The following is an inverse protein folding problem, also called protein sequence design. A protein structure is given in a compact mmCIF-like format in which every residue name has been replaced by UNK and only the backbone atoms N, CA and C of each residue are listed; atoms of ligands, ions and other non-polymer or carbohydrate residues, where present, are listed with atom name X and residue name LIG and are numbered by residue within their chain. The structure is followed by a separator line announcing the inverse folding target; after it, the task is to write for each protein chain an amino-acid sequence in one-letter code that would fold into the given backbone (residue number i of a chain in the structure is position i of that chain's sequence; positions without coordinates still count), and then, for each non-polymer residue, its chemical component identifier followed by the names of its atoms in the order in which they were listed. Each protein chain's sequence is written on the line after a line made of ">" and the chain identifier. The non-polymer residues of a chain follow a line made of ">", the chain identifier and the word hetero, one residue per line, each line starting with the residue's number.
data_IF_811841960210
#
_entry.id   IF_811841960210
#
_cell.length_a   1.000
_cell.length_b   1.000
_cell.length_c   1.000
_cell.angle_alpha   90.00
_cell.angle_beta   90.00
_cell.angle_gamma   90.00
#
_symmetry.space_group_name_H-M   'P 1'
#
loop_
_entity.id
_entity.type
_entity.pdbx_description
1 polymer ?
#
# COMPACT_ATOMS: atom_id res chain seq x y z
N UNK A 1 22.31 42.49 67.92
CA UNK A 1 21.58 42.81 66.83
C UNK A 1 21.38 42.63 65.70
N UNK A 2 20.94 41.31 65.45
CA UNK A 2 20.77 40.92 64.42
C UNK A 2 19.63 41.60 63.59
N UNK A 3 19.73 41.41 61.89
CA UNK A 3 18.42 41.68 61.13
C UNK A 3 18.67 40.22 60.04
N UNK A 4 17.66 39.73 60.12
CA UNK A 4 17.77 38.28 59.07
C UNK A 4 16.82 38.70 58.33
N UNK A 5 17.49 38.66 56.96
CA UNK A 5 16.66 39.31 55.62
C UNK A 5 16.65 37.74 55.12
N UNK A 6 15.58 36.87 54.90
CA UNK A 6 14.88 36.16 54.22
C UNK A 6 14.42 36.46 52.77
N UNK A 7 15.26 35.89 52.41
CA UNK A 7 14.74 35.99 50.38
C UNK A 7 13.98 35.01 50.30
N UNK A 8 12.43 35.34 50.26
CA UNK A 8 11.46 34.97 49.65
C UNK A 8 11.65 34.40 48.19
N UNK A 9 12.45 32.91 47.52
CA UNK A 9 12.18 32.72 46.52
C UNK A 9 11.15 31.98 45.82
N UNK A 10 9.77 32.13 45.61
CA UNK A 10 8.88 31.97 45.17
C UNK A 10 8.99 31.27 43.63
N UNK A 11 8.64 29.94 43.47
CA UNK A 11 8.65 28.86 41.97
C UNK A 11 8.00 29.77 41.28
N UNK A 12 9.68 29.46 40.10
CA UNK A 12 9.25 29.31 38.48
C UNK A 12 8.40 27.81 38.19
N UNK A 13 7.39 27.85 38.52
CA UNK A 13 6.88 26.58 37.82
C UNK A 13 7.23 26.46 36.21
N UNK A 14 7.98 25.65 35.87
CA UNK A 14 7.95 25.43 34.46
C UNK A 14 6.95 24.67 33.98
N UNK A 15 6.19 25.45 33.00
CA UNK A 15 5.14 24.69 32.48
C UNK A 15 5.87 23.41 31.82
N UNK A 16 5.52 22.22 31.86
CA UNK A 16 5.65 21.28 31.22
C UNK A 16 5.00 21.37 30.19
N UNK A 17 5.92 21.37 29.11
CA UNK A 17 5.63 21.44 27.50
C UNK A 17 4.49 20.73 27.54
N UNK A 18 2.97 20.35 27.03
CA UNK A 18 2.10 19.94 26.03
C UNK A 18 2.91 19.00 25.42
N UNK A 19 3.46 17.64 25.46
CA UNK A 19 3.63 16.89 24.56
C UNK A 19 2.71 16.77 23.38
N UNK A 20 3.47 16.65 22.51
CA UNK A 20 2.76 16.50 21.20
C UNK A 20 2.11 14.99 21.42
N UNK A 21 1.06 15.45 21.28
CA UNK A 21 0.17 13.61 21.51
C UNK A 21 0.39 13.34 20.51
N UNK A 22 1.20 12.32 20.28
CA UNK A 22 1.98 11.37 18.64
C UNK A 22 0.06 10.94 17.79
N UNK A 23 0.02 11.13 16.77
CA UNK A 23 -1.24 10.96 16.00
C UNK A 23 -0.68 9.07 16.33
N UNK A 24 -2.09 8.22 16.60
CA UNK A 24 -1.95 6.87 16.25
C UNK A 24 -1.84 6.39 15.35
N UNK A 25 -2.58 7.41 14.75
CA UNK A 25 -2.63 6.51 12.90
C UNK A 25 -2.36 7.70 11.97
N UNK A 26 -1.15 7.61 11.20
CA UNK A 26 -1.33 8.60 9.71
C UNK A 26 -1.58 7.65 8.73
N UNK A 27 -2.57 8.08 7.53
CA UNK A 27 -2.76 7.44 6.35
C UNK A 27 -2.44 8.70 5.20
N UNK A 28 -1.39 7.52 4.68
CA UNK A 28 -0.74 8.12 3.36
C UNK A 28 -1.49 7.53 2.25
N UNK A 29 -1.94 8.99 1.06
CA UNK A 29 -2.60 8.63 -0.14
C UNK A 29 -1.94 9.45 -1.39
N UNK A 30 -1.67 8.55 -1.95
CA UNK A 30 -0.74 9.71 -3.88
C UNK A 30 -1.92 9.38 -4.52
N UNK A 31 -2.12 10.44 -5.00
CA UNK A 31 -3.20 10.90 -6.47
C UNK A 31 -2.73 11.06 -7.42
N UNK A 32 -2.64 10.98 -8.19
CA UNK A 32 -2.78 11.40 -10.01
C UNK A 32 -3.99 11.91 -10.69
N UNK A 33 -4.11 12.54 -10.68
CA UNK A 33 -5.47 12.89 -11.90
C UNK A 33 -6.75 12.01 -11.23
N UNK A 34 -6.90 11.90 -10.31
CA UNK A 34 -7.86 11.27 -9.32
C UNK A 34 -8.90 11.92 -8.41
N UNK A 35 -8.95 13.30 -8.04
CA UNK A 35 -9.46 14.04 -7.44
C UNK A 35 -10.79 13.42 -7.26
N UNK A 36 -11.90 13.40 -8.04
CA UNK A 36 -13.55 12.12 -7.99
C UNK A 36 -13.29 11.52 -6.60
N UNK A 37 -12.29 10.51 -6.96
CA UNK A 37 -12.26 9.45 -6.09
C UNK A 37 -11.53 9.49 -4.88
N UNK A 38 -10.74 10.59 -4.56
CA UNK A 38 -9.99 11.24 -3.41
C UNK A 38 -11.10 11.72 -2.52
N UNK A 39 -11.90 12.24 -3.15
CA UNK A 39 -13.17 12.92 -2.18
C UNK A 39 -13.92 11.56 -1.85
N UNK A 40 -14.30 10.42 -2.21
CA UNK A 40 -15.08 9.46 -2.28
C UNK A 40 -14.14 9.11 -0.64
N UNK A 41 -12.58 8.44 -1.22
CA UNK A 41 -12.29 8.20 0.04
C UNK A 41 -11.88 8.47 1.28
N UNK A 42 -11.72 9.82 1.02
CA UNK A 42 -11.77 10.63 2.16
C UNK A 42 -12.88 10.89 2.90
N UNK A 43 -14.30 10.81 2.12
CA UNK A 43 -15.49 11.24 2.99
C UNK A 43 -15.51 9.64 3.80
N UNK A 44 -15.41 8.54 3.33
CA UNK A 44 -15.32 7.33 4.08
C UNK A 44 -14.48 7.15 4.99
N UNK A 45 -13.75 7.35 4.90
CA UNK A 45 -12.48 7.98 6.23
C UNK A 45 -13.03 8.49 7.52
N UNK A 46 -13.39 9.87 6.71
CA UNK A 46 -14.48 10.87 7.71
C UNK A 46 -15.56 10.34 8.53
N UNK A 47 -16.88 9.58 8.00
CA UNK A 47 -17.73 8.94 8.08
C UNK A 47 -17.41 7.84 8.83
N UNK A 48 -16.13 6.98 8.57
CA UNK A 48 -15.58 5.67 9.59
C UNK A 48 -14.75 5.43 10.33
N UNK A 49 -14.15 6.76 10.62
CA UNK A 49 -13.12 7.23 11.51
C UNK A 49 -13.66 7.48 12.96
N UNK A 50 -13.20 6.26 14.21
CA UNK A 50 -13.63 6.02 15.38
C UNK A 50 -12.09 6.21 16.09
N UNK A 51 -11.51 7.10 16.06
CA UNK A 51 -9.69 7.12 16.18
C UNK A 51 -9.94 9.06 16.88
N UNK A 52 -9.45 8.98 18.17
CA UNK A 52 -9.25 10.23 18.86
C UNK A 52 -8.25 11.27 17.82
N UNK A 53 -7.53 10.53 17.17
CA UNK A 53 -6.08 10.95 16.78
C UNK A 53 -5.79 10.46 15.29
N UNK A 54 -6.13 10.93 14.29
CA UNK A 54 -5.82 10.48 13.40
C UNK A 54 -5.26 11.66 12.20
N UNK A 55 -4.36 11.24 11.88
CA UNK A 55 -3.54 12.17 10.73
C UNK A 55 -3.57 11.23 9.25
N UNK A 56 -3.95 12.60 8.08
CA UNK A 56 -4.23 12.50 6.92
C UNK A 56 -3.64 13.15 6.10
N UNK A 57 -2.61 12.81 5.49
CA UNK A 57 -1.60 12.99 4.55
C UNK A 57 -1.80 12.66 2.94
N UNK A 58 -2.13 13.77 2.07
CA UNK A 58 -2.54 13.23 0.52
C UNK A 58 -0.81 13.97 0.15
N UNK A 59 -0.21 13.08 -1.25
CA UNK A 59 0.67 13.68 -1.62
C UNK A 59 0.26 13.72 -3.20
N UNK A 60 0.17 15.12 -3.90
CA UNK A 60 -0.08 14.49 -5.32
C UNK A 60 1.26 14.78 -6.19
N UNK A 61 0.89 13.85 -7.35
CA UNK A 61 1.75 13.51 -7.75
C UNK A 61 2.25 14.36 -9.32
N UNK A 62 1.67 15.43 -9.08
CA UNK A 62 1.71 16.58 -10.06
C UNK A 62 0.15 16.49 -11.24
N UNK A 63 -1.18 16.76 -10.53
CA UNK A 63 -2.15 16.70 -11.17
C UNK A 63 -2.58 17.70 -11.76
N UNK A 64 -3.28 18.01 -12.96
CA UNK A 64 -4.46 19.15 -13.76
C UNK A 64 -5.87 18.92 -12.96
N UNK A 65 -6.45 18.28 -12.09
CA UNK A 65 -7.34 18.35 -11.68
C UNK A 65 -7.96 19.27 -10.96
N UNK A 66 -7.01 20.11 -10.53
CA UNK A 66 -7.94 20.97 -9.10
C UNK A 66 -7.61 20.84 -8.03
N UNK A 67 -7.29 19.41 -7.95
CA UNK A 67 -6.85 18.94 -6.38
C UNK A 67 -6.45 19.93 -5.17
N UNK A 68 -5.55 20.63 -5.22
CA UNK A 68 -5.25 21.07 -4.13
C UNK A 68 -6.13 22.24 -3.82
N UNK A 69 -6.82 22.62 -4.96
CA UNK A 69 -7.56 24.03 -4.03
C UNK A 69 -8.56 23.30 -3.42
N UNK A 70 -9.74 21.92 -3.87
CA UNK A 70 -10.45 21.59 -3.35
C UNK A 70 -10.24 20.81 -1.72
N UNK A 71 -8.90 20.37 -1.77
CA UNK A 71 -8.74 20.03 -0.30
C UNK A 71 -8.67 20.88 0.78
N UNK A 72 -7.44 22.39 -0.36
CA UNK A 72 -7.64 23.46 0.73
C UNK A 72 -8.86 23.97 1.14
N UNK A 73 -10.29 23.77 0.27
CA UNK A 73 -11.54 23.97 0.84
C UNK A 73 -12.51 23.37 1.45
N UNK A 74 -11.77 22.22 1.42
CA UNK A 74 -13.01 21.21 1.69
C UNK A 74 -12.60 20.36 2.30
N UNK A 75 -11.66 19.73 2.73
CA UNK A 75 -10.33 19.32 3.86
C UNK A 75 -8.91 20.16 4.11
N UNK A 76 -9.58 20.91 5.10
CA UNK A 76 -8.25 21.76 5.71
C UNK A 76 -7.34 21.09 7.00
N UNK A 77 -8.04 19.72 7.57
CA UNK A 77 -7.19 18.92 7.78
C UNK A 77 -6.19 18.11 7.57
N UNK A 78 -6.75 18.09 6.34
CA UNK A 78 -5.61 17.05 4.91
C UNK A 78 -4.22 17.94 5.21
N UNK A 79 -3.33 16.98 5.72
CA UNK A 79 -1.46 17.54 5.01
C UNK A 79 -1.27 17.50 3.36
N UNK A 80 -1.18 18.67 2.61
CA UNK A 80 -1.15 18.44 1.04
C UNK A 80 0.70 18.28 0.65
N UNK A 81 0.94 17.56 0.18
CA UNK A 81 2.42 17.50 -0.71
C UNK A 81 1.71 17.48 -1.88
N UNK A 82 2.90 18.80 -2.66
CA UNK A 82 2.52 19.17 -4.13
C UNK A 82 3.41 18.52 -4.97
N UNK A 83 3.78 17.59 -6.15
CA UNK A 83 4.61 17.68 -6.55
C UNK A 83 4.47 18.23 -7.86
N UNK A 84 5.37 18.77 -8.95
CA UNK A 84 5.47 19.27 -10.19
C UNK A 84 5.28 18.49 -11.24
N UNK A 85 5.76 16.83 -11.04
CA UNK A 85 5.81 16.22 -11.83
C UNK A 85 5.56 14.57 -11.68
N UNK A 86 4.85 13.33 -12.44
CA UNK A 86 4.53 12.65 -11.99
C UNK A 86 5.75 11.45 -11.69
N UNK A 87 5.83 11.17 -10.54
CA UNK A 87 7.32 10.55 -10.13
C UNK A 87 7.17 9.05 -9.48
N UNK A 88 5.95 8.62 -10.63
CA UNK A 88 5.47 6.91 -10.18
C UNK A 88 4.61 7.24 -8.57
N UNK A 89 4.32 5.74 -8.38
CA UNK A 89 3.79 5.62 -6.81
C UNK A 89 4.66 5.52 -5.89
N UNK A 90 5.83 4.95 -6.05
CA UNK A 90 6.55 4.55 -4.55
C UNK A 90 7.59 5.70 -4.06
N UNK A 91 8.03 6.78 -4.82
CA UNK A 91 8.54 8.36 -4.36
C UNK A 91 7.85 8.92 -3.43
N UNK A 92 6.51 9.11 -3.98
CA UNK A 92 5.67 10.36 -3.25
C UNK A 92 4.56 9.51 -2.29
N UNK A 93 4.76 8.03 -1.89
CA UNK A 93 4.52 7.21 -1.20
C UNK A 93 5.21 7.81 0.32
N UNK A 94 6.53 7.26 0.20
CA UNK A 94 7.41 7.88 0.59
C UNK A 94 7.52 9.04 1.12
N UNK A 95 7.36 9.90 0.14
CA UNK A 95 7.02 11.06 0.78
C UNK A 95 6.09 11.88 2.13
N UNK A 96 4.86 10.71 1.92
CA UNK A 96 3.79 10.84 2.69
C UNK A 96 4.61 10.15 4.15
N UNK A 97 4.75 8.92 3.72
CA UNK A 97 5.28 8.28 4.61
C UNK A 97 6.17 8.93 5.96
N UNK A 98 7.23 9.47 5.44
CA UNK A 98 8.34 9.85 6.01
C UNK A 98 7.96 11.22 6.95
N UNK A 99 6.86 11.70 6.48
CA UNK A 99 6.16 13.04 6.81
C UNK A 99 5.32 12.70 8.19
N UNK A 100 5.01 11.00 8.16
CA UNK A 100 3.65 10.83 9.06
C UNK A 100 4.80 10.54 10.23
N UNK A 101 3.35 10.86 11.27
CA UNK A 101 3.62 11.03 12.99
C UNK A 101 3.24 9.67 13.53
N UNK A 102 2.57 8.99 13.02
CA UNK A 102 1.49 7.35 13.91
C UNK A 102 2.11 6.64 14.38
N UNK A 103 2.04 6.05 15.48
CA UNK A 103 2.36 4.81 15.70
C UNK A 103 2.19 3.76 14.68
N UNK A 104 1.10 4.07 13.68
CA UNK A 104 0.87 2.89 12.77
C UNK A 104 1.01 3.93 11.77
N UNK A 105 1.28 3.42 10.32
CA UNK A 105 1.75 4.07 8.51
C UNK A 105 0.77 3.10 7.94
N UNK A 106 -0.23 3.73 7.23
CA UNK A 106 -1.65 3.31 6.60
C UNK A 106 -1.56 3.92 5.16
N UNK A 107 -0.66 2.88 4.13
CA UNK A 107 -0.42 3.10 2.80
C UNK A 107 -1.87 2.79 2.72
N UNK A 108 -2.85 3.78 1.65
CA UNK A 108 -3.79 3.73 1.23
C UNK A 108 -4.11 4.27 -0.64
N UNK A 109 -4.69 3.46 -1.64
CA UNK A 109 -5.32 4.28 -2.81
C UNK A 109 -6.34 5.14 -2.45
N UNK A 110 -6.26 6.13 -3.45
CA UNK A 110 -6.99 7.27 -3.75
C UNK A 110 -8.26 6.41 -3.71
N UNK A 111 -8.73 5.53 -4.79
CA UNK A 111 -9.60 4.90 -5.09
C UNK A 111 -10.37 3.61 -4.33
N UNK A 112 -9.89 3.98 -3.10
CA UNK A 112 -10.55 2.87 -2.38
C UNK A 112 -11.74 3.45 -1.24
N UNK A 113 -12.89 2.99 -0.54
CA UNK A 113 -13.77 3.37 0.40
C UNK A 113 -13.77 2.68 1.50
N UNK A 114 -13.51 2.77 3.16
CA UNK A 114 -13.77 2.27 3.81
C UNK A 114 -15.02 1.89 4.72
N UNK A 115 -14.70 0.74 4.85
CA UNK A 115 -15.99 0.08 5.44
C UNK A 115 -15.85 0.32 7.13
N UNK A 116 -16.98 0.22 7.45
CA UNK A 116 -17.80 0.74 8.93
C UNK A 116 -16.81 0.31 9.94
N UNK A 117 -15.84 0.52 10.71
CA UNK A 117 -14.94 -0.01 11.65
C UNK A 117 -13.66 -0.59 10.93
N UNK A 118 -13.41 -0.95 9.93
CA UNK A 118 -12.15 -1.44 9.42
C UNK A 118 -11.19 -0.53 10.00
N UNK A 119 -10.54 0.35 10.06
CA UNK A 119 -9.57 1.00 10.14
C UNK A 119 -8.85 0.78 11.86
N UNK A 120 -10.26 0.98 12.86
CA UNK A 120 -10.20 0.26 14.20
C UNK A 120 -10.06 -1.21 14.13
N UNK A 121 -10.81 -2.32 13.78
CA UNK A 121 -10.54 -3.82 13.49
C UNK A 121 -9.14 -4.00 13.04
N UNK A 122 -8.41 -3.25 12.16
CA UNK A 122 -7.02 -3.58 11.74
C UNK A 122 -6.23 -3.26 13.42
N UNK A 123 -6.60 -1.90 13.56
CA UNK A 123 -5.28 -1.70 14.43
C UNK A 123 -5.61 -2.56 16.16
N UNK A 124 -6.60 -2.62 16.48
CA UNK A 124 -6.90 -3.68 17.57
C UNK A 124 -6.28 -4.65 17.39
N UNK A 125 -6.09 -5.47 15.91
CA UNK A 125 -5.17 -7.07 15.79
C UNK A 125 -4.34 -6.33 15.60
N UNK A 126 -3.62 -5.68 15.41
CA UNK A 126 -2.35 -5.40 15.29
C UNK A 126 -1.50 -4.96 16.43
N UNK A 127 -2.63 -4.21 17.73
CA UNK A 127 -2.62 -4.35 18.99
C UNK A 127 -2.22 -5.63 20.24
N UNK A 128 -2.99 -6.68 19.67
CA UNK A 128 -2.72 -7.82 20.35
C UNK A 128 -1.89 -8.76 19.64
N UNK A 129 -1.31 -8.50 18.56
CA UNK A 129 -0.43 -8.86 18.16
C UNK A 129 0.94 -8.63 17.81
N UNK A 130 2.28 -7.95 18.95
CA UNK A 130 2.86 -7.62 18.66
C UNK A 130 3.99 -8.18 17.66
N UNK A 131 4.14 -8.92 17.16
CA UNK A 131 4.95 -9.95 16.22
C UNK A 131 4.41 -9.55 15.18
N UNK A 132 3.38 -8.73 14.24
CA UNK A 132 2.58 -8.70 12.97
C UNK A 132 2.78 -6.97 12.88
N UNK A 133 3.94 -6.93 11.64
CA UNK A 133 4.70 -5.51 11.13
C UNK A 133 3.78 -4.90 10.20
N UNK A 134 3.18 -5.63 9.43
CA UNK A 134 2.33 -5.38 8.09
C UNK A 134 0.94 -6.30 8.27
N UNK A 135 -0.04 -5.76 8.25
CA UNK A 135 -1.59 -5.62 8.25
C UNK A 135 -2.21 -5.53 6.96
N UNK A 136 -3.11 -6.14 6.13
CA UNK A 136 -3.84 -5.86 5.27
C UNK A 136 -5.44 -6.17 5.71
N UNK A 137 -6.63 -5.62 5.45
CA UNK A 137 -7.81 -5.81 5.49
C UNK A 137 -8.05 -6.86 3.81
N UNK A 138 -9.54 -7.51 4.43
CA UNK A 138 -10.17 -8.39 2.73
C UNK A 138 -10.88 -6.70 2.01
N UNK A 139 -10.19 -6.84 0.53
CA UNK A 139 -10.42 -5.85 -0.01
C UNK A 139 -11.42 -6.69 -1.06
N UNK A 140 -12.52 -5.66 -1.32
CA UNK A 140 -13.93 -6.08 -2.57
C UNK A 140 -13.91 -5.13 -3.14
N UNK A 141 -14.05 -5.66 -4.71
CA UNK A 141 -14.18 -4.94 -5.77
C UNK A 141 -15.39 -3.92 -5.65
N UNK A 142 -16.23 -3.44 -6.39
CA UNK A 142 -17.41 -2.80 -7.04
C UNK A 142 -18.46 -3.36 -6.88
N UNK A 143 -18.20 -4.55 -7.06
CA UNK A 143 -20.00 -4.96 -6.82
C UNK A 143 -19.53 -6.19 -5.78
N UNK A 144 -18.90 -6.10 -5.19
CA UNK A 144 -18.68 -6.95 -4.05
C UNK A 144 -18.02 -7.93 -3.83
N UNK A 145 -17.95 -8.55 -4.71
CA UNK A 145 -16.93 -9.65 -5.09
C UNK A 145 -15.68 -9.35 -4.16
N UNK A 146 -14.79 -10.78 -4.45
CA UNK A 146 -13.56 -10.79 -3.17
C UNK A 146 -12.01 -10.13 -4.67
N UNK A 147 -11.51 -9.15 -4.26
CA UNK A 147 -10.43 -9.01 -4.75
C UNK A 147 -9.02 -9.71 -4.50
N UNK A 148 -8.98 -10.78 -5.42
CA UNK A 148 -8.10 -12.00 -5.16
C UNK A 148 -6.55 -11.34 -4.92
N UNK A 149 -5.93 -10.67 -5.20
CA UNK A 149 -4.93 -9.85 -6.06
C UNK A 149 -4.52 -9.10 -3.65
N UNK A 150 -5.70 -8.48 -3.07
CA UNK A 150 -5.13 -8.41 -1.76
C UNK A 150 -4.45 -9.46 -0.82
N UNK A 151 -4.07 -10.38 -0.98
CA UNK A 151 -3.22 -10.98 -0.50
C UNK A 151 -2.59 -11.93 -1.36
N UNK A 152 -1.53 -12.35 -1.21
CA UNK A 152 -0.63 -13.21 -2.23
C UNK A 152 0.50 -13.77 -1.82
N UNK A 153 1.06 -14.73 -2.30
CA UNK A 153 2.23 -15.54 -1.96
C UNK A 153 3.34 -14.30 -3.00
N UNK A 154 4.83 -15.14 -2.53
CA UNK A 154 6.00 -15.11 -3.34
C UNK A 154 5.87 -14.94 -4.81
N UNK A 155 5.90 -14.19 -5.63
CA UNK A 155 5.61 -14.39 -6.74
C UNK A 155 7.39 -15.26 -7.76
N UNK A 156 6.99 -16.18 -7.28
CA UNK A 156 8.09 -17.41 -7.42
C UNK A 156 7.46 -17.34 -8.79
N UNK A 157 8.61 -18.30 -9.93
CA UNK A 157 8.81 -18.58 -11.32
C UNK A 157 7.31 -19.84 -11.83
N UNK A 158 7.20 -20.78 -10.76
CA UNK A 158 6.32 -21.18 -11.18
C UNK A 158 4.95 -21.23 -10.70
N UNK A 159 4.53 -20.60 -9.83
CA UNK A 159 3.61 -19.68 -9.74
C UNK A 159 2.93 -18.63 -10.50
N UNK A 160 4.15 -17.76 -10.77
CA UNK A 160 3.42 -17.36 -11.71
C UNK A 160 3.07 -17.60 -13.16
N UNK A 161 4.01 -18.44 -13.74
CA UNK A 161 3.63 -19.41 -14.79
C UNK A 161 2.01 -19.67 -14.73
N UNK A 162 1.60 -20.07 -13.76
CA UNK A 162 0.46 -20.69 -13.30
C UNK A 162 -0.55 -19.71 -13.33
N UNK A 163 -0.17 -19.22 -12.69
CA UNK A 163 -0.99 -17.51 -13.02
C UNK A 163 -1.59 -16.63 -14.11
N UNK A 164 -0.44 -17.04 -14.79
CA UNK A 164 -0.34 -16.20 -16.49
C UNK A 164 -1.04 -17.35 -17.47
N UNK A 165 -0.50 -18.55 -17.01
CA UNK A 165 -1.33 -19.45 -17.99
C UNK A 165 -2.79 -19.78 -17.36
N UNK A 166 -3.50 -18.89 -16.50
CA UNK A 166 -4.78 -19.58 -15.88
C UNK A 166 -4.74 -20.94 -15.13
N UNK A 167 -3.78 -21.66 -14.70
CA UNK A 167 -3.86 -22.93 -14.39
C UNK A 167 -4.79 -22.88 -12.98
N UNK A 168 -4.31 -21.80 -12.08
CA UNK A 168 -5.10 -21.44 -11.22
C UNK A 168 -6.98 -22.17 -11.11
N UNK A 169 -7.39 -21.21 -12.18
CA UNK A 169 -8.87 -21.29 -12.50
C UNK A 169 -9.51 -22.88 -12.94
N UNK A 170 -8.31 -23.61 -13.24
CA UNK A 170 -8.51 -24.34 -13.63
C UNK A 170 -8.50 -25.61 -12.84
N UNK A 171 -7.34 -25.24 -11.64
CA UNK A 171 -6.94 -26.21 -10.27
C UNK A 171 -7.09 -25.46 -8.96
N UNK A 172 -8.14 -24.94 -8.51
CA UNK A 172 -8.30 -23.62 -7.62
C UNK A 172 -7.64 -24.33 -5.97
N UNK A 173 -7.81 -25.79 -6.53
CA UNK A 173 -7.45 -26.01 -4.99
C UNK A 173 -5.95 -26.42 -4.67
N UNK A 174 -5.63 -26.76 -5.74
CA UNK A 174 -4.12 -26.62 -5.65
C UNK A 174 -2.98 -26.02 -5.53
N UNK A 175 -2.37 -25.68 -4.21
CA UNK A 175 -1.41 -25.28 -3.55
C UNK A 175 -0.21 -24.76 -4.37
N UNK A 176 -0.04 -25.96 -5.58
CA UNK A 176 1.15 -25.55 -6.16
C UNK A 176 0.39 -24.80 -7.44
N UNK A 177 -0.66 -24.88 -7.94
CA UNK A 177 -1.10 -23.83 -9.16
C UNK A 177 -1.85 -22.68 -9.22
N UNK A 178 -2.37 -22.93 -7.88
CA UNK A 178 -3.61 -21.49 -7.36
C UNK A 178 -2.52 -20.93 -6.25
N UNK A 179 -1.65 -21.47 -6.14
CA UNK A 179 -0.59 -20.60 -4.74
C UNK A 179 -0.29 -18.66 -5.06
N UNK A 180 -0.40 -18.35 -5.87
CA UNK A 180 0.19 -16.88 -6.11
C UNK A 180 -0.64 -16.32 -5.57
N UNK A 181 -2.21 -16.54 -5.93
CA UNK A 181 -3.02 -15.76 -4.66
C UNK A 181 -3.99 -16.54 -3.91
N UNK A 182 -2.99 -17.17 -3.57
CA UNK A 182 -3.90 -17.83 -2.07
C UNK A 182 -5.18 -18.81 -2.85
N UNK A 183 -5.39 -19.06 -3.95
CA UNK A 183 -7.07 -19.13 -4.05
C UNK A 183 -7.41 -21.04 -3.34
N UNK A 184 -7.16 -21.33 -2.73
CA UNK A 184 -7.17 -22.70 -2.36
C UNK A 184 -7.20 -21.96 -0.81
N UNK A 185 -7.20 -21.22 -0.06
CA UNK A 185 -7.33 -20.92 0.84
C UNK A 185 -9.07 -19.83 1.37
N UNK A 186 -9.49 -20.15 2.19
CA UNK A 186 -10.65 -19.24 2.85
C UNK A 186 -10.54 -18.07 2.64
N UNK A 187 -11.32 -17.25 1.99
CA UNK A 187 -11.37 -15.82 1.91
C UNK A 187 -11.52 -14.97 3.31
N UNK A 188 -12.51 -15.86 4.08
CA UNK A 188 -12.76 -15.03 5.64
C UNK A 188 -11.50 -15.71 6.94
N UNK A 189 -10.79 -16.72 6.73
CA UNK A 189 -9.69 -16.95 7.06
C UNK A 189 -8.88 -15.95 7.32
N UNK A 190 -8.44 -15.61 8.67
CA UNK A 190 -7.13 -14.80 9.07
C UNK A 190 -5.52 -15.64 8.30
N UNK A 191 -4.81 -14.63 8.04
CA UNK A 191 -3.78 -16.35 7.00
C UNK A 191 -2.30 -14.50 7.47
N UNK A 192 -1.44 -15.69 7.62
CA UNK A 192 -0.15 -15.13 7.58
C UNK A 192 0.12 -15.42 6.65
N UNK A 193 0.57 -15.02 5.18
CA UNK A 193 0.73 -14.27 3.97
C UNK A 193 2.29 -13.78 3.31
N UNK A 194 2.67 -13.81 2.53
CA UNK A 194 3.78 -13.43 1.82
C UNK A 194 3.70 -12.13 1.44
N UNK A 195 3.03 -11.58 0.57
CA UNK A 195 2.72 -10.16 0.61
C UNK A 195 1.01 -9.48 0.91
N UNK A 196 0.90 -8.81 0.70
CA UNK A 196 -0.29 -7.89 0.87
C UNK A 196 -0.43 -6.53 -0.36
N UNK A 197 -1.41 -6.39 -0.60
CA UNK A 197 -1.70 -5.34 -1.98
C UNK A 197 -1.41 -3.61 -1.32
N UNK A 198 -0.75 -2.95 -2.29
CA UNK A 198 -0.86 -1.57 -1.41
C UNK A 198 -1.98 -0.67 -1.47
N UNK A 199 -2.88 -1.30 -2.16
CA UNK A 199 -4.36 -0.69 -1.94
C UNK A 199 -4.84 -0.35 -0.75
N UNK A 200 -4.35 -1.16 0.26
CA UNK A 200 -4.32 -0.96 2.07
C UNK A 200 -3.80 -1.64 2.91
N UNK A 201 -2.66 -1.30 3.31
CA UNK A 201 -1.48 -1.90 4.30
C UNK A 201 -1.57 -1.16 5.24
N UNK A 202 -1.71 -1.25 6.68
CA UNK A 202 -1.19 -1.05 7.45
C UNK A 202 -0.16 -1.46 8.26
N UNK A 203 0.78 -0.65 8.21
CA UNK A 203 2.13 -0.56 8.76
C UNK A 203 2.57 -0.05 10.23
N UNK A 204 3.36 -1.02 11.02
CA UNK A 204 3.86 -0.76 12.09
C UNK A 204 5.09 0.33 12.07
N UNK A 205 4.97 1.11 12.79
CA UNK A 205 6.32 2.57 12.91
C UNK A 205 7.86 1.92 12.57
N UNK A 206 7.87 0.94 13.69
CA UNK A 206 9.17 0.03 14.13
C UNK A 206 9.62 -0.56 13.08
N UNK A 207 8.88 -1.31 11.82
CA UNK A 207 9.31 -1.87 10.94
C UNK A 207 9.62 -0.85 10.03
N UNK A 208 9.07 0.50 9.20
CA UNK A 208 9.94 0.84 8.53
C UNK A 208 10.87 1.84 9.42
N UNK A 209 11.25 1.97 10.59
CA UNK A 209 12.64 2.07 11.13
C UNK A 209 13.49 1.47 10.94
N UNK A 210 13.14 -0.05 11.22
CA UNK A 210 14.06 -0.87 11.06
C UNK A 210 14.68 -1.38 10.06
N UNK A 211 13.70 -1.93 8.76
CA UNK A 211 14.06 -1.99 7.36
C UNK A 211 14.00 -1.08 6.03
N UNK A 212 13.94 0.39 6.68
CA UNK A 212 13.73 1.75 5.70
C UNK A 212 12.44 1.43 4.84
N UNK A 213 11.81 2.91 4.23
CA UNK A 213 10.77 2.96 3.56
C UNK A 213 10.20 1.97 2.08
N UNK A 214 9.18 2.22 1.43
CA UNK A 214 9.55 1.42 0.16
C UNK A 214 10.72 1.72 -0.61
N UNK A 215 11.56 0.42 -1.36
CA UNK A 215 12.38 0.82 -2.43
C UNK A 215 12.29 1.47 -3.36
N UNK A 216 12.96 2.54 -3.92
CA UNK A 216 12.72 4.33 -4.88
C UNK A 216 12.96 3.42 -5.95
N UNK A 217 13.54 2.17 -6.58
CA UNK A 217 14.11 1.40 -7.64
C UNK A 217 12.61 0.90 -8.37
N UNK A 218 11.47 0.88 -7.61
CA UNK A 218 9.85 0.56 -8.37
C UNK A 218 9.63 2.24 -8.48
N UNK A 219 9.27 2.19 -9.45
CA UNK A 219 8.58 3.36 -9.73
C UNK A 219 6.94 3.00 -9.57
N UNK A 220 6.32 1.94 -9.53
CA UNK A 220 5.15 1.48 -9.11
C UNK A 220 5.12 0.19 -9.36
N UNK A 221 4.01 -0.77 -8.84
CA UNK A 221 4.55 -2.41 -8.87
C UNK A 221 4.98 -2.65 -7.58
N UNK A 222 5.01 -3.68 -7.26
CA UNK A 222 5.78 -4.89 -6.27
C UNK A 222 6.46 -3.90 -5.24
N UNK A 223 6.41 -2.86 -5.27
CA UNK A 223 6.71 -1.98 -3.59
C UNK A 223 5.99 -2.37 -2.43
N UNK A 224 4.95 -3.09 -2.45
CA UNK A 224 3.93 -3.68 -1.81
C UNK A 224 4.80 -5.04 -1.46
N UNK A 225 5.01 -5.35 -2.58
CA UNK A 225 5.55 -7.25 -2.26
C UNK A 225 7.18 -7.21 -1.69
N UNK A 226 7.85 -6.21 -2.12
CA UNK A 226 8.87 -5.89 -1.47
C UNK A 226 8.98 -5.19 0.00
N UNK A 227 8.06 -4.09 0.35
CA UNK A 227 8.52 -4.33 1.98
C UNK A 227 7.98 -5.21 2.58
N UNK A 228 7.14 -6.02 2.02
CA UNK A 228 6.19 -7.30 2.81
C UNK A 228 7.85 -8.34 3.17
N UNK A 229 8.46 -8.80 1.76
CA UNK A 229 9.20 -9.45 1.72
C UNK A 229 10.71 -9.13 2.69
N UNK A 230 11.01 -7.70 2.82
CA UNK A 230 12.00 -7.12 3.88
C UNK A 230 11.61 -7.04 4.99
N UNK A 231 10.09 -7.07 5.44
CA UNK A 231 9.79 -7.07 7.18
C UNK A 231 9.90 -8.45 7.44
N UNK A 232 9.28 -9.52 6.85
CA UNK A 232 9.49 -10.89 6.75
C UNK A 232 10.76 -11.07 7.31
N UNK A 233 12.10 -10.85 6.43
CA UNK A 233 13.71 -11.21 6.42
C UNK A 233 13.98 -10.75 7.66
N UNK A 234 13.58 -9.46 8.18
CA UNK A 234 14.14 -8.93 9.68
C UNK A 234 12.86 -9.69 10.92
N UNK A 235 11.69 -10.63 10.50
CA UNK A 235 11.79 -11.40 11.26
C UNK A 235 9.98 -10.89 11.90
N UNK A 236 9.48 -9.84 10.77
CA UNK A 236 7.93 -9.95 11.42
C UNK A 236 7.17 -10.62 10.46
N UNK A 237 6.28 -10.53 10.88
CA UNK A 237 5.03 -11.54 10.17
C UNK A 237 4.10 -10.10 9.54
N UNK A 238 3.59 -10.86 8.32
CA UNK A 238 2.68 -10.19 7.44
C UNK A 238 0.98 -10.93 7.24
N UNK A 239 0.14 -10.45 7.69
CA UNK A 239 -1.21 -10.44 8.01
C UNK A 239 -2.48 -10.06 7.17
N UNK A 240 -3.61 -11.12 6.46
CA UNK A 240 -4.47 -10.48 5.81
C UNK A 240 -5.34 -10.77 7.51
N UNK A 241 -6.21 -9.80 7.08
CA UNK A 241 -7.00 -9.97 8.45
C UNK A 241 -8.54 -9.55 8.02
N UNK A 242 -9.30 -10.50 7.46
CA UNK A 242 -10.60 -10.41 6.52
C UNK A 242 -11.72 -9.73 7.07
N UNK A 243 -11.84 -9.67 8.76
CA UNK A 243 -12.93 -9.05 9.53
C UNK A 243 -12.78 -7.38 9.29
N UNK A 244 -11.44 -6.88 9.16
CA UNK A 244 -11.50 -5.91 8.06
C UNK A 244 -11.41 -5.56 6.88
N UNK A 245 -12.46 -4.62 6.51
CA UNK A 245 -13.08 -5.08 4.69
C UNK A 245 -13.55 -3.12 4.55
N UNK A 246 -12.34 -3.55 2.99
CA UNK A 246 -12.70 -2.08 2.25
C UNK A 246 -13.06 -2.47 0.65
N UNK A 247 -13.62 -1.67 0.15
CA UNK A 247 -13.72 -1.28 -1.53
C UNK A 247 -12.56 -0.71 -2.01
N UNK A 248 -12.42 -1.58 -3.19
CA UNK A 248 -11.08 -0.82 -3.91
C UNK A 248 -11.55 -0.83 -5.35
N UNK A 249 -11.72 0.22 -5.98
CA UNK A 249 -12.22 0.20 -7.38
C UNK A 249 -11.41 0.17 -8.81
N UNK A 250 -10.23 0.26 -8.34
CA UNK A 250 -9.17 0.40 -9.17
C UNK A 250 -9.12 0.35 -10.60
N UNK A 251 -7.97 0.75 -11.04
CA UNK A 251 -7.48 1.43 -11.91
C UNK A 251 -7.57 2.80 -12.06
N UNK A 252 -7.88 3.38 -11.64
CA UNK A 252 -8.52 4.92 -11.64
C UNK A 252 -7.76 5.91 -11.55
N UNK A 253 -6.10 5.76 -11.61
CA UNK A 253 -5.13 6.77 -11.65
C UNK A 253 -4.38 6.64 -12.88
N UNK A 254 -2.84 6.37 -12.34
CA UNK A 254 -1.90 6.58 -13.35
C UNK A 254 -1.63 5.45 -14.09
N UNK A 255 -2.87 4.66 -14.07
CA UNK A 255 -2.69 3.24 -14.97
C UNK A 255 -3.38 3.03 -16.14
N UNK A 256 -4.61 4.19 -15.73
CA UNK A 256 -5.32 5.16 -17.23
C UNK A 256 -4.97 5.76 -17.55
N UNK A 257 -4.32 7.14 -16.93
CA UNK A 257 -4.09 7.82 -17.49
C UNK A 257 -2.29 7.61 -18.76
N UNK A 258 -1.70 6.88 -18.37
CA UNK A 258 -0.09 6.48 -18.52
C UNK A 258 -0.18 4.86 -19.18
N UNK A 259 -1.03 4.61 -19.85
CA UNK A 259 -1.29 2.48 -19.87
C UNK A 259 -0.10 2.09 -20.31
N UNK A 260 0.79 2.61 -21.52
CA UNK A 260 2.10 2.41 -22.03
C UNK A 260 2.97 2.12 -20.82
N UNK A 261 3.46 3.24 -20.00
CA UNK A 261 4.05 2.93 -19.15
C UNK A 261 3.69 2.48 -17.88
N UNK A 262 2.46 2.36 -17.76
CA UNK A 262 2.46 1.32 -16.51
C UNK A 262 2.34 -0.43 -17.10
N UNK A 263 2.29 -0.66 -18.45
CA UNK A 263 2.76 -2.15 -18.95
C UNK A 263 4.30 -2.20 -18.65
N UNK A 264 4.64 -1.02 -19.05
CA UNK A 264 6.61 -1.39 -18.79
C UNK A 264 6.85 -1.21 -17.70
N UNK A 265 6.27 -0.10 -16.79
CA UNK A 265 6.93 -0.62 -15.31
C UNK A 265 5.80 -1.89 -14.40
N UNK A 266 4.96 -1.89 -14.83
CA UNK A 266 4.65 -3.30 -14.24
C UNK A 266 5.82 -4.58 -14.23
N UNK A 267 5.79 -4.98 -15.92
CA UNK A 267 6.76 -5.80 -16.17
C UNK A 267 8.41 -5.66 -15.65
N UNK A 268 9.05 -4.34 -15.51
CA UNK A 268 10.19 -3.55 -15.26
C UNK A 268 9.91 -4.18 -13.51
N UNK A 269 8.94 -3.87 -12.74
CA UNK A 269 8.96 -4.45 -11.06
C UNK A 269 9.35 -5.73 -11.10
N UNK A 270 8.69 -6.61 -11.29
CA UNK A 270 8.19 -7.98 -11.08
C UNK A 270 9.95 -8.62 -11.57
N UNK A 271 10.56 -8.24 -12.87
CA UNK A 271 11.82 -8.29 -13.10
C UNK A 271 13.16 -7.95 -12.06
N UNK A 272 12.75 -6.41 -11.53
CA UNK A 272 13.74 -6.39 -10.76
C UNK A 272 13.44 -6.67 -9.14
N UNK A 273 11.96 -7.36 -8.55
CA UNK A 273 11.78 -8.17 -7.95
C UNK A 273 12.45 -9.62 -7.53
N UNK A 274 12.24 -10.10 -9.14
CA UNK A 274 12.68 -11.09 -9.10
C UNK A 274 14.77 -11.37 -8.75
N UNK A 275 14.99 -10.22 -9.67
CA UNK A 275 16.03 -9.86 -9.10
C UNK A 275 17.17 -9.76 -7.89
N UNK A 276 16.25 -8.92 -7.42
CA UNK A 276 16.79 -8.54 -6.03
C UNK A 276 16.27 -9.90 -4.91
N UNK A 277 15.31 -10.84 -4.85
CA UNK A 277 15.01 -11.34 -3.75
C UNK A 277 15.23 -12.72 -3.76
N UNK A 278 14.62 -13.22 -5.30
CA UNK A 278 14.52 -14.52 -5.94
C UNK A 278 15.88 -15.69 -7.04
N UNK A 279 16.50 -14.78 -7.37
CA UNK A 279 17.29 -15.18 -8.71
C UNK A 279 18.41 -15.90 -7.77
N UNK A 280 18.76 -15.60 -6.67
CA UNK A 280 19.69 -16.86 -5.83
C UNK A 280 19.21 -18.10 -5.30
N UNK A 281 18.36 -17.91 -5.26
CA UNK A 281 17.41 -19.22 -5.29
C UNK A 281 17.25 -20.64 -6.40
N UNK A 282 17.57 -19.71 -7.68
CA UNK A 282 17.46 -20.52 -8.88
C UNK A 282 18.77 -20.42 -9.39
N UNK A 283 19.00 -21.89 -10.22
CA UNK A 283 20.00 -21.87 -10.87
C UNK A 283 20.20 -20.91 -12.59
N UNK A 284 21.21 -20.56 -13.22
CA UNK A 284 21.39 -19.32 -13.77
C UNK A 284 20.68 -19.73 -15.30
N UNK A 285 19.95 -20.97 -15.72
CA UNK A 285 19.12 -21.66 -17.00
C UNK A 285 17.85 -20.52 -16.82
N UNK A 286 17.78 -21.04 -15.40
CA UNK A 286 16.41 -20.69 -14.83
C UNK A 286 15.71 -19.49 -15.17
N UNK A 287 16.96 -18.40 -14.15
CA UNK A 287 16.92 -17.01 -14.07
C UNK A 287 17.10 -16.32 -15.85
N UNK A 288 18.02 -17.10 -16.73
CA UNK A 288 17.92 -16.66 -18.18
C UNK A 288 16.56 -16.67 -18.64
N UNK A 289 15.98 -17.83 -18.48
CA UNK A 289 14.76 -18.11 -19.26
C UNK A 289 13.14 -16.96 -18.46
N UNK A 290 13.14 -17.17 -17.08
CA UNK A 290 12.35 -16.23 -17.06
C UNK A 290 12.34 -14.67 -17.36
N UNK A 291 13.87 -14.34 -17.13
CA UNK A 291 14.02 -12.59 -18.23
C UNK A 291 13.73 -12.99 -19.18
N UNK A 292 13.62 -14.28 -20.25
CA UNK A 292 13.24 -13.92 -21.93
C UNK A 292 11.83 -14.22 -21.49
N UNK A 293 11.03 -14.83 -20.66
CA UNK A 293 9.77 -14.71 -20.78
C UNK A 293 9.38 -13.47 -20.50
N UNK A 294 9.55 -12.73 -19.44
CA UNK A 294 9.68 -11.58 -19.12
C UNK A 294 9.26 -10.72 -20.13
N UNK A 295 10.51 -10.76 -20.95
CA UNK A 295 10.38 -9.63 -22.64
C UNK A 295 9.48 -10.14 -22.80
N UNK A 296 9.07 -11.11 -23.33
CA UNK A 296 8.24 -11.87 -24.45
C UNK A 296 7.20 -11.41 -23.84
N UNK A 297 6.31 -11.75 -22.89
CA UNK A 297 5.43 -11.11 -22.15
C UNK A 297 4.89 -9.38 -22.29
N UNK A 298 6.03 -8.70 -21.89
CA UNK A 298 6.24 -7.27 -22.18
C UNK A 298 5.82 -7.04 -23.46
N UNK A 299 6.66 -7.50 -24.62
CA UNK A 299 6.21 -7.43 -26.08
C UNK A 299 4.67 -7.83 -26.00
N UNK A 300 4.09 -8.96 -26.54
CA UNK A 300 2.88 -9.26 -26.33
C UNK A 300 1.91 -8.38 -25.80
N UNK A 301 2.44 -7.57 -24.60
CA UNK A 301 0.74 -6.66 -23.81
C UNK A 301 1.28 -5.50 -24.75
N UNK A 302 2.34 -5.17 -24.95
CA UNK A 302 2.03 -3.89 -25.44
C UNK A 302 1.82 -3.61 -27.26
N UNK A 303 2.19 -5.17 -27.71
CA UNK A 303 1.09 -4.92 -29.24
C UNK A 303 -0.16 -5.48 -28.44
N UNK A 304 -0.88 -6.20 -27.65
CA UNK A 304 -2.24 -5.89 -27.31
C UNK A 304 -2.44 -4.79 -26.98
N UNK A 305 -1.89 -4.27 -26.07
CA UNK A 305 -2.53 -2.65 -25.88
C UNK A 305 -2.83 -1.84 -27.22
N UNK A 306 -1.18 -1.98 -28.27
CA UNK A 306 -1.51 -1.20 -29.34
C UNK A 306 -2.89 -1.29 -30.07
N UNK A 307 -3.42 -2.65 -30.26
CA UNK A 307 -4.34 -3.49 -31.18
C UNK A 307 -5.90 -3.07 -30.49
N UNK A 308 -5.76 -2.53 -29.10
CA UNK A 308 -7.04 -2.59 -28.68
C UNK A 308 -7.35 -0.89 -28.23
N UNK A 309 -8.57 -0.94 -28.69
CA UNK A 309 -9.84 0.07 -29.14
C UNK A 309 -9.29 1.11 -27.81
N UNK A 310 -9.53 0.97 -26.77
CA UNK A 310 -9.83 1.03 -25.45
C UNK A 310 -8.53 0.90 -24.71
N UNK A 311 -7.45 1.55 -24.81
CA UNK A 311 -6.30 1.15 -24.58
C UNK A 311 -6.06 0.98 -22.72
N UNK A 312 -6.57 0.52 -22.60
CA UNK A 312 -5.89 0.16 -20.89
C UNK A 312 -4.63 -0.81 -20.46
N UNK A 313 -4.14 -0.53 -19.43
CA UNK A 313 -3.32 -1.28 -18.96
C UNK A 313 -3.48 -2.23 -18.09
N UNK A 314 -4.89 -2.77 -17.84
CA UNK A 314 -4.59 -4.19 -16.94
C UNK A 314 -6.05 -4.59 -17.81
N UNK A 315 -6.23 -5.75 -17.17
CA UNK A 315 -7.57 -7.09 -17.59
C UNK A 315 -8.72 -6.20 -17.39
N UNK A 316 -9.66 -6.05 -18.54
CA UNK A 316 -11.28 -5.58 -17.99
C UNK A 316 -11.56 -6.42 -16.79
N UNK A 317 -11.66 -5.48 -15.73
CA UNK A 317 -12.79 -5.97 -14.80
C UNK A 317 -14.22 -5.83 -14.89
N UNK A 318 -14.82 -7.36 -15.29
CA UNK A 318 -15.95 -7.10 -15.29
C UNK A 318 -16.72 -6.93 -14.33
#
# INVERSE_FOLDING_TARGET
>A
MGADSTINTTGLQESAGEGIKSSRLSICIVTYNASDWLVGCLDSIRENNQLESLEIIVVDNGSEDGIEELLSRDYPYVKFIGNKDNLGYTRPMNQGLQTAQGQYLMQLNPDTKILPGAIAKLIRYMDGHPEIGICGPKVLNRDGSFQKQCRRSEPRPLAMISYFLRLSSLFPNSKMLGGYLLEYEDVDATLEVDALSGSCMLIRREVVEEIGYLDEQFFAYQEDTDICSRARQAGWKVYYYPEAEIIHYGGQGGSRVEPYRSIIEWHRSYWLYYKKHLANDYFFLINWLYYLLMVVKLVLAVCINFLRQERYAGPKRG
#
